data_IF_475741128232
#
_entry.id   IF_475741128232
#
_cell.length_a   1.000
_cell.length_b   1.000
_cell.length_c   1.000
_cell.angle_alpha   90.00
_cell.angle_beta   90.00
_cell.angle_gamma   90.00
#
_symmetry.space_group_name_H-M   'P 1'
#
loop_
_entity.id
_entity.type
_entity.pdbx_description
1 polymer ?
#
# COMPACT_ATOMS: atom_id res chain seq x y z
N UNK A 1 -27.70 10.42 5.33
CA UNK A 1 -26.89 9.33 4.63
C UNK A 1 -26.58 8.20 4.98
N UNK A 2 -27.07 6.97 4.32
CA UNK A 2 -27.56 5.83 4.88
C UNK A 2 -25.87 4.92 5.21
N UNK A 3 -25.71 4.44 6.33
CA UNK A 3 -24.76 4.12 6.33
C UNK A 3 -24.35 2.60 5.42
N UNK A 4 -24.67 2.38 4.67
CA UNK A 4 -24.52 1.57 3.53
C UNK A 4 -23.87 2.26 2.13
N UNK A 5 -24.00 3.80 2.10
CA UNK A 5 -23.04 4.57 1.43
C UNK A 5 -22.08 4.98 1.80
N UNK A 6 -21.43 5.06 2.79
CA UNK A 6 -20.40 5.15 3.94
C UNK A 6 -19.51 4.29 3.52
N UNK A 7 -20.09 2.82 3.85
CA UNK A 7 -18.64 1.92 3.53
C UNK A 7 -19.11 1.16 2.16
N UNK A 8 -19.97 1.79 1.43
CA UNK A 8 -19.41 1.57 -0.33
C UNK A 8 -18.65 2.70 -0.72
N UNK A 9 -18.72 4.07 -0.38
CA UNK A 9 -17.42 5.12 -0.47
C UNK A 9 -16.13 4.55 0.12
N UNK A 10 -15.93 3.96 1.42
CA UNK A 10 -14.95 3.55 1.92
C UNK A 10 -14.10 2.77 1.03
N UNK A 11 -14.43 1.42 0.87
CA UNK A 11 -15.15 0.49 -0.49
C UNK A 11 -14.27 1.02 -1.52
N UNK A 12 -15.21 1.89 -1.92
CA UNK A 12 -14.64 2.67 -3.51
C UNK A 12 -13.44 3.60 -3.24
N UNK A 13 -13.07 3.91 -2.09
CA UNK A 13 -12.32 4.91 -2.09
C UNK A 13 -10.39 4.07 -1.65
N UNK A 14 -10.72 3.23 -1.00
CA UNK A 14 -9.75 1.90 -0.93
C UNK A 14 -9.29 1.15 -2.35
N UNK A 15 -10.72 0.59 -3.20
CA UNK A 15 -10.16 0.21 -4.30
C UNK A 15 -9.61 1.02 -5.62
N UNK A 16 -10.16 2.58 -5.09
CA UNK A 16 -9.52 3.73 -6.30
C UNK A 16 -8.03 3.72 -5.31
N UNK A 17 -7.37 3.60 -4.32
CA UNK A 17 -5.91 3.92 -3.59
C UNK A 17 -5.61 2.53 -4.15
N UNK A 18 -6.01 1.23 -4.23
CA UNK A 18 -5.07 0.10 -5.00
C UNK A 18 -4.87 0.37 -6.27
N UNK A 19 -6.24 0.97 -7.16
CA UNK A 19 -6.05 0.92 -8.19
C UNK A 19 -5.15 1.58 -8.58
N UNK A 20 -5.34 3.32 -8.31
CA UNK A 20 -3.58 4.45 -7.99
C UNK A 20 -2.75 3.66 -7.65
N UNK A 21 -2.23 2.61 -6.40
CA UNK A 21 -0.87 2.14 -6.40
C UNK A 21 -0.33 0.80 -7.69
N UNK A 22 -1.51 0.45 -8.14
CA UNK A 22 -1.20 -0.94 -9.21
C UNK A 22 -0.86 0.48 -10.28
N UNK A 23 -1.61 1.53 -10.83
CA UNK A 23 -1.10 2.18 -11.56
C UNK A 23 0.38 2.98 -10.85
N UNK A 24 0.71 3.54 -9.89
CA UNK A 24 1.81 3.71 -9.67
C UNK A 24 3.60 2.47 -9.56
N UNK A 25 2.58 1.38 -9.69
CA UNK A 25 3.68 0.34 -9.75
C UNK A 25 3.75 -0.08 -11.28
N UNK A 26 2.77 -0.28 -11.85
CA UNK A 26 2.56 -0.05 -13.28
C UNK A 26 3.36 0.68 -14.24
N UNK A 27 3.41 1.95 -13.59
CA UNK A 27 3.90 3.40 -14.03
C UNK A 27 5.70 3.16 -14.13
N UNK A 28 5.78 2.72 -12.87
CA UNK A 28 6.99 2.42 -12.27
C UNK A 28 8.06 1.13 -12.97
N UNK A 29 6.79 0.43 -13.27
CA UNK A 29 7.39 -1.03 -14.13
C UNK A 29 7.49 -1.25 -15.68
N UNK A 30 6.42 -0.02 -15.93
CA UNK A 30 6.27 -0.73 -17.76
C UNK A 30 6.91 0.25 -18.16
N UNK A 31 8.22 0.73 -17.17
CA UNK A 31 9.31 1.18 -18.63
C UNK A 31 10.43 0.38 -17.70
N UNK A 32 10.18 -0.75 -18.57
CA UNK A 32 11.73 -1.82 -18.70
C UNK A 32 12.85 -0.86 -19.26
N UNK A 33 13.34 0.07 -18.38
CA UNK A 33 14.80 0.58 -18.09
C UNK A 33 15.18 0.04 -17.33
N UNK A 34 17.16 -0.28 -18.06
CA UNK A 34 17.72 -0.46 -16.84
C UNK A 34 18.17 -0.28 -15.77
N UNK A 35 18.36 -0.61 -14.61
CA UNK A 35 18.27 -0.14 -13.55
C UNK A 35 19.61 0.99 -13.78
N UNK A 36 20.45 1.21 -14.42
CA UNK A 36 21.43 2.23 -15.23
C UNK A 36 20.65 3.34 -15.72
N UNK A 37 19.82 3.47 -16.21
CA UNK A 37 18.76 4.13 -17.04
C UNK A 37 17.88 4.82 -15.99
N UNK A 38 17.82 4.77 -14.64
CA UNK A 38 17.09 5.20 -12.93
C UNK A 38 17.53 6.92 -13.60
N UNK A 39 16.62 7.60 -14.34
CA UNK A 39 17.45 9.37 -13.47
C UNK A 39 16.94 8.66 -12.16
N UNK A 40 18.19 9.74 -11.25
CA UNK A 40 17.30 10.02 -9.86
C UNK A 40 15.82 10.48 -10.04
N UNK A 41 14.89 9.18 -9.36
CA UNK A 41 13.55 9.62 -9.58
C UNK A 41 13.00 10.79 -9.54
N UNK A 42 12.54 11.25 -10.53
CA UNK A 42 12.40 12.75 -10.38
C UNK A 42 11.87 13.37 -9.63
N UNK A 43 11.75 14.26 -9.03
CA UNK A 43 10.79 14.73 -7.28
C UNK A 43 9.86 14.93 -8.07
N UNK A 44 8.44 14.56 -7.91
CA UNK A 44 7.26 14.36 -8.37
C UNK A 44 6.47 15.36 -7.68
N UNK A 45 6.72 16.64 -7.61
CA UNK A 45 5.95 17.35 -6.25
C UNK A 45 4.21 17.56 -6.89
N UNK A 46 4.08 17.00 -7.84
CA UNK A 46 2.43 16.94 -8.66
C UNK A 46 1.99 15.62 -8.00
N UNK A 47 2.95 14.41 -8.01
CA UNK A 47 2.30 13.33 -6.91
C UNK A 47 2.39 13.24 -5.69
N UNK A 48 3.56 14.12 -5.14
CA UNK A 48 3.07 14.30 -3.68
C UNK A 48 1.85 15.20 -3.45
N UNK A 49 1.71 16.06 -4.07
CA UNK A 49 0.73 16.93 -3.77
C UNK A 49 -0.84 16.36 -4.07
N UNK A 50 -0.92 15.43 -5.08
CA UNK A 50 -2.14 14.63 -5.41
C UNK A 50 -2.70 13.87 -4.28
N UNK A 51 -1.03 13.07 -3.65
CA UNK A 51 -1.26 11.92 -2.81
C UNK A 51 -1.70 12.82 -1.00
N UNK A 52 -1.05 13.70 -0.84
CA UNK A 52 -1.28 14.43 0.32
C UNK A 52 -2.63 14.92 0.19
N UNK A 53 -3.20 15.51 -0.94
CA UNK A 53 -4.60 16.03 -0.46
C UNK A 53 -5.93 14.71 -0.87
N UNK A 54 -5.25 13.61 -1.40
CA UNK A 54 -6.64 12.37 -1.21
C UNK A 54 -6.44 11.59 -0.22
N UNK A 55 -5.14 11.43 0.45
CA UNK A 55 -5.04 11.09 1.88
C UNK A 55 -5.78 11.93 3.28
N UNK A 56 -5.13 12.96 3.02
CA UNK A 56 -5.99 14.23 4.00
C UNK A 56 -7.18 14.28 4.14
N UNK A 57 -7.86 13.83 3.21
CA UNK A 57 -9.52 13.97 2.86
C UNK A 57 -9.95 12.85 3.82
N UNK A 58 -9.58 11.97 4.04
CA UNK A 58 -9.80 11.10 5.19
C UNK A 58 -10.38 11.48 6.68
N UNK A 59 -9.77 12.57 6.86
CA UNK A 59 -10.07 13.24 8.25
C UNK A 59 -10.94 13.61 8.43
N UNK A 60 -11.72 14.01 7.39
CA UNK A 60 -13.15 14.32 7.16
C UNK A 60 -13.78 13.49 7.73
N UNK A 61 -13.52 11.64 7.63
CA UNK A 61 -14.54 10.72 8.00
C UNK A 61 -14.02 10.24 9.47
N UNK A 62 -13.33 10.89 9.86
CA UNK A 62 -12.72 10.40 11.26
C UNK A 62 -13.27 11.01 12.37
N UNK A 63 -14.31 10.72 13.49
CA UNK A 63 -14.88 11.85 14.15
C UNK A 63 -13.87 11.57 15.20
N UNK A 64 -12.94 13.10 15.27
CA UNK A 64 -12.47 13.26 16.08
C UNK A 64 -12.94 13.89 17.67
N UNK A 65 -12.58 13.84 18.65
CA UNK A 65 -13.11 14.16 20.11
C UNK A 65 -12.37 15.41 20.09
N UNK A 66 -13.36 16.10 20.30
CA UNK A 66 -13.01 18.07 20.67
C UNK A 66 -12.12 17.78 21.82
N UNK A 67 -11.70 17.31 23.07
CA UNK A 67 -11.58 17.08 24.27
C UNK A 67 -10.06 17.23 24.02
N UNK A 68 -8.97 17.31 23.13
CA UNK A 68 -7.66 17.36 23.22
C UNK A 68 -7.08 18.79 22.67
N UNK A 69 -6.15 19.23 23.52
CA UNK A 69 -5.12 20.44 23.29
C UNK A 69 -5.00 20.25 21.87
N UNK A 70 -3.88 19.34 20.93
CA UNK A 70 -4.02 19.48 19.84
C UNK A 70 -4.50 18.50 19.64
N UNK A 71 -5.41 18.80 18.26
CA UNK A 71 -6.28 18.03 17.52
C UNK A 71 -5.48 16.54 16.63
N UNK A 72 -5.47 15.28 16.84
CA UNK A 72 -5.06 14.40 16.59
C UNK A 72 -5.12 14.58 14.97
N UNK A 73 -6.10 14.93 14.24
CA UNK A 73 -5.87 15.58 12.62
C UNK A 73 -4.50 15.94 12.15
N UNK A 74 -3.96 16.96 13.06
CA UNK A 74 -2.79 17.91 12.84
C UNK A 74 -1.32 16.71 12.77
N UNK A 75 -1.09 15.71 13.70
CA UNK A 75 -0.60 14.91 13.68
C UNK A 75 -0.34 14.07 12.67
N UNK A 76 -1.99 13.31 12.36
CA UNK A 76 -2.08 12.68 10.86
C UNK A 76 -1.42 13.35 9.55
N UNK A 77 -1.93 14.84 9.74
CA UNK A 77 -1.66 15.59 8.43
C UNK A 77 -0.04 15.56 8.17
N UNK A 78 0.62 16.34 9.31
CA UNK A 78 2.23 15.83 9.26
C UNK A 78 2.77 14.24 8.64
N UNK A 79 2.01 13.57 9.15
CA UNK A 79 2.78 12.36 8.65
C UNK A 79 2.53 11.86 7.52
N UNK A 80 0.94 12.10 6.81
CA UNK A 80 0.90 12.37 5.34
C UNK A 80 2.10 12.81 4.24
N UNK A 81 2.03 14.50 5.07
CA UNK A 81 3.10 15.58 4.30
C UNK A 81 4.48 14.33 3.95
N UNK A 82 4.90 14.00 5.04
CA UNK A 82 6.03 13.46 5.57
C UNK A 82 6.11 12.13 4.61
N UNK A 83 5.16 11.31 4.78
CA UNK A 83 5.25 10.00 4.03
C UNK A 83 5.52 10.29 2.65
N UNK A 84 4.95 10.60 1.80
CA UNK A 84 4.26 11.32 0.61
C UNK A 84 5.87 11.62 0.19
N UNK A 85 6.12 13.21 0.94
CA UNK A 85 6.97 13.85 0.52
C UNK A 85 8.34 12.77 0.99
N UNK A 86 8.72 12.18 1.06
CA UNK A 86 10.07 11.30 1.75
C UNK A 86 9.72 9.84 0.18
N UNK A 87 8.70 9.70 -0.13
CA UNK A 87 8.06 8.93 -1.09
C UNK A 87 8.64 9.07 -2.75
N UNK A 88 7.91 10.34 -2.97
CA UNK A 88 7.99 11.21 -4.07
C UNK A 88 8.87 12.46 -4.26
N UNK A 89 9.09 12.78 -3.28
CA UNK A 89 9.97 14.13 -2.92
C UNK A 89 11.73 13.74 -2.56
N UNK A 90 12.03 14.52 -1.78
CA UNK A 90 12.88 13.82 -0.97
C UNK A 90 13.18 13.41 0.15
N UNK A 91 14.14 12.16 -0.38
CA UNK A 91 14.41 11.03 0.63
C UNK A 91 15.16 10.97 1.69
N UNK A 92 14.32 11.65 2.85
CA UNK A 92 15.87 11.89 3.67
C UNK A 92 16.29 10.65 4.30
N UNK A 93 15.71 9.75 4.37
CA UNK A 93 15.64 8.68 5.31
C UNK A 93 17.13 7.67 4.78
N UNK A 94 16.78 7.52 3.27
CA UNK A 94 17.81 6.62 2.29
C UNK A 94 18.63 7.10 2.00
N UNK A 95 18.76 8.71 2.40
CA UNK A 95 20.42 9.51 2.62
C UNK A 95 21.19 8.94 3.74
N UNK A 96 20.32 9.14 4.81
CA UNK A 96 21.11 8.73 6.40
C UNK A 96 21.44 7.39 5.74
N UNK A 97 20.10 6.26 5.31
CA UNK A 97 20.66 4.70 5.34
C UNK A 97 22.14 4.81 4.39
N UNK A 98 22.35 5.66 2.90
CA UNK A 98 23.47 5.24 2.11
C UNK A 98 24.44 6.09 2.71
N UNK A 99 24.07 7.12 3.83
CA UNK A 99 25.56 7.10 4.40
C UNK A 99 26.29 6.61 5.62
N UNK A 100 24.87 5.94 6.20
CA UNK A 100 25.21 4.65 7.35
C UNK A 100 26.33 3.39 6.72
N UNK A 101 25.72 3.11 5.30
CA UNK A 101 26.19 2.02 4.67
C UNK A 101 27.53 2.17 3.88
N UNK A 102 27.74 3.40 3.95
CA UNK A 102 28.94 3.76 2.81
C UNK A 102 28.25 3.35 1.12
N UNK A 103 27.43 3.42 0.99
CA UNK A 103 27.08 3.35 -0.45
C UNK A 103 27.11 4.44 -1.18
N UNK A 104 27.73 4.43 -2.24
CA UNK A 104 27.78 5.79 -3.59
C UNK A 104 26.53 6.02 -4.09
N UNK A 105 25.36 5.07 -4.28
CA UNK A 105 24.15 5.76 -4.65
C UNK A 105 23.01 5.83 -3.95
N UNK A 106 22.32 6.71 -3.75
CA UNK A 106 21.07 5.95 -2.84
C UNK A 106 20.00 5.09 -3.29
N UNK A 107 19.94 5.28 -5.08
CA UNK A 107 19.20 4.07 -5.33
C UNK A 107 19.09 2.38 -5.21
N UNK A 108 20.53 2.23 -5.01
CA UNK A 108 20.80 1.22 -4.85
C UNK A 108 20.22 0.53 -3.83
N UNK A 109 20.11 0.95 -2.71
CA UNK A 109 18.94 0.87 -1.52
C UNK A 109 16.89 0.49 -1.71
N UNK A 110 16.90 1.11 -3.21
CA UNK A 110 15.72 0.89 -3.24
C UNK A 110 14.63 -0.66 -3.87
N UNK A 111 15.85 -1.31 -4.28
CA UNK A 111 16.13 -2.46 -5.47
C UNK A 111 16.87 -3.10 -5.02
N UNK A 112 17.62 -3.61 -2.98
CA UNK A 112 18.40 -4.20 -3.19
C UNK A 112 18.59 -5.44 -3.48
N UNK A 113 17.99 -6.35 -3.87
CA UNK A 113 18.10 -7.23 -4.76
C UNK A 113 18.85 -7.54 -5.94
N UNK A 114 18.13 -6.44 -6.85
CA UNK A 114 18.27 -6.51 -8.24
C UNK A 114 19.98 -5.82 -8.12
N UNK A 115 20.64 -4.76 -7.31
CA UNK A 115 22.34 -4.65 -6.81
C UNK A 115 22.75 -6.31 -6.39
N UNK A 116 22.40 -6.91 -6.03
CA UNK A 116 23.12 -7.90 -5.52
C UNK A 116 23.03 -9.20 -6.99
N UNK A 117 21.74 -9.07 -7.29
CA UNK A 117 21.67 -10.52 -8.58
C UNK A 117 21.60 -10.11 -9.78
N UNK A 118 22.04 -8.66 -10.05
CA UNK A 118 22.48 -8.31 -11.45
C UNK A 118 20.34 -7.86 -12.20
N UNK A 119 20.31 -6.77 -13.08
CA UNK A 119 19.34 -6.24 -13.51
C UNK A 119 18.22 -7.73 -14.28
N UNK A 120 19.15 -8.29 -15.60
CA UNK A 120 18.12 -8.71 -16.35
C UNK A 120 17.80 -9.72 -15.20
N UNK A 121 18.89 -10.77 -14.10
CA UNK A 121 18.50 -11.98 -13.70
C UNK A 121 16.86 -11.99 -12.53
N UNK A 122 16.99 -10.71 -11.98
CA UNK A 122 15.79 -9.82 -11.15
C UNK A 122 14.78 -9.47 -11.66
N UNK A 123 14.72 -9.18 -13.16
CA UNK A 123 13.94 -8.77 -13.68
C UNK A 123 12.94 -9.97 -14.27
N UNK A 124 13.99 -11.04 -14.59
CA UNK A 124 13.24 -12.11 -15.13
C UNK A 124 12.42 -13.12 -13.83
N UNK A 125 12.94 -13.22 -12.94
CA UNK A 125 12.69 -13.83 -11.52
C UNK A 125 11.10 -13.11 -11.14
N UNK A 126 11.76 -11.48 -11.38
CA UNK A 126 10.45 -11.02 -10.76
C UNK A 126 9.48 -10.85 -11.62
N UNK A 127 9.25 -10.88 -12.87
CA UNK A 127 7.92 -10.93 -13.66
C UNK A 127 7.50 -12.48 -13.90
N UNK A 128 8.24 -13.58 -13.85
CA UNK A 128 8.14 -14.94 -14.12
C UNK A 128 7.06 -15.12 -13.05
N UNK A 129 7.90 -14.94 -11.39
CA UNK A 129 7.49 -15.52 -9.87
C UNK A 129 6.77 -15.12 -9.08
N UNK A 130 7.88 -13.75 -8.97
CA UNK A 130 7.38 -12.55 -8.17
C UNK A 130 5.99 -12.36 -7.81
N UNK A 131 6.13 -11.24 -9.61
CA UNK A 131 4.63 -10.81 -9.57
C UNK A 131 3.59 -11.70 -9.64
N UNK A 132 3.18 -12.70 -10.45
CA UNK A 132 2.25 -13.80 -10.48
C UNK A 132 1.73 -14.18 -9.13
N UNK A 133 2.59 -14.33 -8.33
CA UNK A 133 2.83 -15.33 -6.67
C UNK A 133 2.05 -14.15 -6.24
N UNK A 134 2.95 -13.09 -6.02
CA UNK A 134 2.10 -11.68 -5.48
C UNK A 134 0.84 -11.59 -5.47
N UNK A 135 0.62 -11.07 -6.91
CA UNK A 135 -0.84 -11.01 -7.17
C UNK A 135 -2.08 -11.68 -6.93
N UNK A 136 -1.62 -13.49 -7.11
CA UNK A 136 -2.48 -14.46 -6.53
C UNK A 136 -2.95 -14.57 -4.89
N UNK A 137 -1.88 -14.02 -4.28
CA UNK A 137 -1.79 -14.03 -2.48
C UNK A 137 -2.53 -12.58 -2.78
N UNK A 138 -2.12 -11.34 -2.98
CA UNK A 138 -3.34 -10.27 -2.77
C UNK A 138 -4.55 -10.63 -3.10
N UNK A 139 -4.71 -11.37 -4.25
CA UNK A 139 -6.54 -11.56 -4.87
C UNK A 139 -7.07 -12.69 -3.80
N UNK A 140 -6.65 -13.24 -3.52
CA UNK A 140 -6.96 -14.02 -2.03
C UNK A 140 -7.25 -13.66 -1.26
N UNK A 141 -6.45 -12.48 -0.35
CA UNK A 141 -6.21 -12.10 0.76
C UNK A 141 -7.45 -10.84 0.83
N UNK A 142 -7.85 -10.56 -0.73
CA UNK A 142 -9.06 -9.39 -1.24
C UNK A 142 -10.48 -10.03 -1.02
N UNK A 143 -10.43 -11.51 -1.60
CA UNK A 143 -11.88 -12.73 -1.61
C UNK A 143 -12.18 -12.49 -0.51
N UNK A 144 -10.90 -12.92 0.90
CA UNK A 144 -11.45 -13.33 2.28
C UNK A 144 -11.93 -12.29 3.09
N UNK A 145 -11.81 -10.79 2.66
CA UNK A 145 -11.96 -9.42 3.22
C UNK A 145 -13.33 -9.62 2.62
N UNK A 146 -13.90 -9.87 1.25
CA UNK A 146 -15.24 -9.24 0.83
C UNK A 146 -16.11 -10.26 1.11
N UNK A 147 -15.57 -11.98 1.10
CA UNK A 147 -16.51 -13.00 1.59
C UNK A 147 -16.64 -13.32 3.45
N UNK A 148 -15.81 -12.43 4.04
CA UNK A 148 -15.99 -12.78 4.95
C UNK A 148 -16.96 -11.43 5.61
N UNK A 149 -16.96 -10.18 4.66
CA UNK A 149 -17.68 -8.87 5.60
C UNK A 149 -18.87 -9.28 4.84
N UNK A 150 -19.24 -9.89 3.53
CA UNK A 150 -20.90 -10.13 2.98
C UNK A 150 -21.58 -11.10 4.35
N UNK A 151 -20.76 -11.95 4.68
CA UNK A 151 -21.62 -12.90 5.64
C UNK A 151 -21.68 -12.19 7.13
N UNK A 152 -21.19 -11.46 7.85
CA UNK A 152 -21.02 -10.61 9.11
C UNK A 152 -22.28 -10.07 8.88
N UNK A 153 -22.53 -9.15 7.71
CA UNK A 153 -23.13 -8.19 7.41
C UNK A 153 -24.40 -8.47 7.69
N UNK A 154 -24.88 -10.29 6.58
CA UNK A 154 -26.15 -10.72 6.75
C UNK A 154 -26.55 -11.33 7.86
N UNK A 155 -25.42 -11.45 9.23
CA UNK A 155 -26.04 -12.13 9.91
C UNK A 155 -26.77 -11.47 11.39
N UNK A 156 -26.85 -9.79 10.67
CA UNK A 156 -27.80 -9.23 11.71
C UNK A 156 -27.47 -9.11 13.32
N UNK A 157 -26.48 -9.77 13.50
CA UNK A 157 -26.11 -9.98 14.64
C UNK A 157 -26.21 -11.28 15.45
N UNK A 158 -26.48 -12.38 14.52
CA UNK A 158 -25.74 -13.56 14.84
C UNK A 158 -25.05 -14.06 14.45
N UNK A 159 -24.50 -15.38 15.34
CA UNK A 159 -23.50 -16.04 15.04
C UNK A 159 -23.44 -16.73 13.99
N UNK A 160 -22.22 -16.37 13.05
CA UNK A 160 -21.91 -17.84 11.77
C UNK A 160 -20.94 -18.09 11.86
N UNK A 161 -21.50 -19.52 11.91
CA UNK A 161 -20.16 -20.78 11.78
C UNK A 161 -19.92 -21.65 10.49
N UNK A 162 -20.97 -21.08 9.40
CA UNK A 162 -21.26 -21.98 8.10
C UNK A 162 -20.16 -21.27 7.23
N UNK A 163 -19.44 -21.97 6.57
CA UNK A 163 -18.58 -21.83 5.37
C UNK A 163 -16.86 -21.35 5.63
N UNK A 164 -16.23 -20.61 5.15
CA UNK A 164 -15.31 -20.23 5.95
C UNK A 164 -15.22 -19.72 6.94
N UNK A 165 -16.09 -19.31 7.87
CA UNK A 165 -16.27 -19.90 9.40
C UNK A 165 -16.18 -20.70 10.51
N UNK A 166 -16.77 -21.63 9.71
CA UNK A 166 -16.16 -23.04 10.26
C UNK A 166 -14.70 -23.65 10.10
N UNK A 167 -13.55 -23.09 9.30
CA UNK A 167 -12.55 -23.11 8.92
C UNK A 167 -12.04 -22.15 9.60
N UNK A 168 -12.00 -20.97 9.62
CA UNK A 168 -11.27 -19.69 10.66
C UNK A 168 -12.03 -18.83 11.33
N UNK A 169 -11.54 -18.63 12.42
CA UNK A 169 -12.77 -18.02 12.96
C UNK A 169 -12.93 -15.65 13.03
N UNK A 170 -11.64 -16.12 12.01
CA UNK A 170 -11.52 -14.46 11.65
C UNK A 170 -11.03 -14.40 10.00
N UNK A 171 -11.86 -14.44 9.32
CA UNK A 171 -11.33 -14.59 7.60
C UNK A 171 -10.73 -13.29 7.44
N UNK A 172 -11.49 -12.33 7.66
CA UNK A 172 -11.19 -10.75 7.03
C UNK A 172 -9.60 -10.34 7.82
N UNK A 173 -9.21 -11.29 9.03
CA UNK A 173 -7.96 -10.59 9.62
C UNK A 173 -6.87 -11.44 8.70
N UNK A 174 -7.21 -12.84 8.78
CA UNK A 174 -6.48 -13.65 7.50
C UNK A 174 -6.01 -12.84 6.17
N UNK A 175 -6.98 -12.40 5.70
CA UNK A 175 -7.25 -11.50 4.27
C UNK A 175 -6.68 -10.61 4.71
N UNK A 176 -6.61 -9.57 5.60
CA UNK A 176 -5.59 -8.72 5.77
C UNK A 176 -4.37 -8.71 5.65
N UNK A 177 -4.19 -9.91 6.43
CA UNK A 177 -2.78 -10.46 6.27
C UNK A 177 -2.43 -10.61 4.98
N UNK A 178 -2.92 -11.56 4.84
CA UNK A 178 -2.26 -11.94 3.25
C UNK A 178 -2.60 -10.60 2.38
N UNK A 179 -3.46 -10.01 2.11
CA UNK A 179 -3.40 -8.78 0.93
C UNK A 179 -1.71 -7.75 1.59
N UNK A 180 -1.72 -7.71 3.27
CA UNK A 180 -0.31 -6.77 3.16
C UNK A 180 0.79 -7.89 3.00
N UNK A 181 0.76 -9.39 3.01
CA UNK A 181 1.98 -10.13 2.80
C UNK A 181 2.37 -10.09 1.33
N UNK A 182 1.13 -10.37 0.49
CA UNK A 182 1.27 -10.46 -1.16
C UNK A 182 1.87 -8.98 -1.70
N UNK A 183 1.32 -7.69 -0.95
CA UNK A 183 1.90 -6.17 -1.16
C UNK A 183 3.11 -6.69 -1.00
N UNK A 184 4.17 -6.82 0.05
CA UNK A 184 5.22 -6.81 0.69
C UNK A 184 6.24 -7.64 -0.23
N UNK A 185 5.53 -8.56 -0.65
CA UNK A 185 6.42 -9.62 -1.66
C UNK A 185 6.06 -8.68 -2.64
N UNK A 186 5.23 -8.36 -3.56
CA UNK A 186 5.38 -7.31 -4.59
C UNK A 186 6.57 -6.07 -4.71
N UNK A 187 6.99 -5.84 -3.68
CA UNK A 187 8.29 -4.72 -3.58
C UNK A 187 9.21 -5.15 -3.21
N UNK A 188 9.44 -6.82 -3.10
CA UNK A 188 10.73 -7.20 -2.99
C UNK A 188 12.17 -6.91 -4.67
#
# INVERSE_FOLDING_TARGET
MRKLELVSLVLLALLLSLVLVWLAIRYTFSLAYPLSSLPHRTIDWGFVILNVILFSLFIVFIPLKKRITRLPSSIYLAFIVALFAEMYGFPLTMYILTWLFGSTFPGCLWYPLAVLTGEELFTSVFLGFILPVSNIIILVGILLIIFGWRKIYRAKGKLVTTGIYGHVRHPQYLGFLLLTLGMNILWV
#
